data_IF_035949610250
#
_entry.id   IF_035949610250
#
_cell.length_a   1.000
_cell.length_b   1.000
_cell.length_c   1.000
_cell.angle_alpha   90.00
_cell.angle_beta   90.00
_cell.angle_gamma   90.00
#
_symmetry.space_group_name_H-M   'P 1'
#
loop_
_entity.id
_entity.type
_entity.pdbx_description
1 polymer ?
#
# COMPACT_ATOMS: atom_id res chain seq x y z
N UNK A 1 -29.65 -63.52 45.16
CA UNK A 1 -29.87 -63.17 43.22
C UNK A 1 -30.14 -61.47 43.18
N UNK A 2 -30.99 -60.88 44.51
CA UNK A 2 -31.07 -59.91 43.92
C UNK A 2 -30.05 -58.50 44.01
N UNK A 3 -28.87 -58.96 44.42
CA UNK A 3 -27.96 -57.95 44.62
C UNK A 3 -27.11 -58.18 43.31
N UNK A 4 -26.58 -59.19 42.92
CA UNK A 4 -26.23 -59.20 41.98
C UNK A 4 -26.05 -58.37 40.25
N UNK A 5 -28.22 -58.35 40.28
CA UNK A 5 -28.34 -57.75 39.22
C UNK A 5 -28.45 -56.14 39.23
N UNK A 6 -27.86 -55.55 40.51
CA UNK A 6 -27.86 -54.39 40.39
C UNK A 6 -26.51 -54.11 40.26
N UNK A 7 -25.63 -54.78 40.84
CA UNK A 7 -24.27 -54.88 40.38
C UNK A 7 -24.20 -54.86 38.48
N UNK A 8 -24.71 -55.82 38.36
CA UNK A 8 -24.61 -55.96 36.81
C UNK A 8 -25.38 -54.76 35.60
N UNK A 9 -26.45 -54.50 36.28
CA UNK A 9 -27.28 -52.74 36.07
C UNK A 9 -26.13 -51.79 36.02
N UNK A 10 -25.39 -51.71 37.06
CA UNK A 10 -24.38 -50.58 37.33
C UNK A 10 -23.15 -50.97 36.45
N UNK A 11 -22.84 -51.97 36.00
CA UNK A 11 -21.93 -52.46 35.05
C UNK A 11 -22.32 -51.84 33.44
N UNK A 12 -23.54 -51.30 33.24
CA UNK A 12 -23.91 -50.99 31.70
C UNK A 12 -24.05 -49.47 31.76
N UNK A 13 -24.43 -49.23 33.03
CA UNK A 13 -24.24 -47.37 32.78
C UNK A 13 -22.99 -46.18 32.88
N UNK A 14 -21.42 -47.59 33.32
CA UNK A 14 -20.28 -47.29 33.40
C UNK A 14 -19.58 -47.02 32.07
N UNK A 15 -20.54 -47.47 30.84
CA UNK A 15 -20.03 -47.24 29.28
C UNK A 15 -20.27 -46.58 28.87
N UNK A 16 -20.93 -45.51 29.31
CA UNK A 16 -21.25 -44.27 28.90
C UNK A 16 -20.75 -42.72 28.89
N UNK A 17 -19.23 -42.55 28.03
CA UNK A 17 -18.77 -41.37 28.18
C UNK A 17 -17.37 -41.53 27.86
N UNK A 18 -17.32 -42.22 26.28
CA UNK A 18 -16.53 -41.95 25.74
C UNK A 18 -16.45 -40.51 24.82
N UNK A 19 -15.59 -39.58 25.07
CA UNK A 19 -15.76 -38.41 24.76
C UNK A 19 -14.52 -38.65 23.93
N UNK A 20 -15.11 -39.15 22.98
CA UNK A 20 -14.27 -39.08 21.52
C UNK A 20 -13.19 -37.98 21.48
N UNK A 21 -11.81 -38.28 21.34
CA UNK A 21 -11.14 -37.25 21.70
C UNK A 21 -11.24 -35.89 20.64
N UNK A 22 -12.14 -34.97 21.27
CA UNK A 22 -12.46 -33.90 20.55
C UNK A 22 -11.08 -33.06 20.24
N UNK A 23 -10.74 -33.10 19.10
CA UNK A 23 -9.06 -32.84 19.26
C UNK A 23 -9.41 -31.18 17.95
N UNK A 24 -9.29 -30.12 19.71
CA UNK A 24 -9.22 -28.39 19.22
C UNK A 24 -8.60 -27.99 18.45
N UNK A 25 -8.65 -27.36 17.13
CA UNK A 25 -7.29 -27.49 16.44
C UNK A 25 -6.59 -25.78 16.89
N UNK A 26 -5.87 -25.53 17.49
CA UNK A 26 -5.05 -24.31 17.62
C UNK A 26 -4.47 -23.58 16.23
N UNK A 27 -4.82 -23.11 15.22
CA UNK A 27 -4.51 -22.65 13.89
C UNK A 27 -3.12 -21.83 14.41
N UNK A 28 -1.93 -22.05 14.71
CA UNK A 28 -0.95 -21.40 14.47
C UNK A 28 0.05 -21.33 13.32
N UNK A 29 -0.13 -20.45 12.69
CA UNK A 29 0.37 -19.86 11.87
C UNK A 29 1.58 -18.65 11.73
N UNK A 30 1.72 -18.22 12.98
CA UNK A 30 2.12 -17.11 13.52
C UNK A 30 3.19 -16.48 12.73
N UNK A 31 4.67 -17.62 13.03
CA UNK A 31 5.79 -17.69 12.09
C UNK A 31 5.59 -18.05 10.73
N UNK A 32 4.50 -18.21 10.00
CA UNK A 32 4.55 -18.79 8.89
C UNK A 32 4.30 -17.19 8.01
N UNK A 33 4.97 -16.78 6.58
CA UNK A 33 5.15 -15.63 5.95
C UNK A 33 3.68 -15.73 5.10
N UNK A 34 3.24 -14.76 4.70
CA UNK A 34 1.54 -14.59 4.06
C UNK A 34 2.16 -14.92 2.47
N UNK A 35 1.64 -15.32 1.70
CA UNK A 35 2.14 -15.42 0.20
C UNK A 35 0.32 -16.14 -0.44
N UNK A 36 0.74 -15.40 -1.78
CA UNK A 36 -0.41 -15.08 -2.98
C UNK A 36 0.01 -16.32 -4.14
N UNK A 37 -1.03 -16.45 -4.67
CA UNK A 37 -1.29 -16.92 -5.45
C UNK A 37 -2.12 -16.18 -7.06
N UNK A 38 -1.74 -16.35 -7.87
CA UNK A 38 -2.66 -15.93 -9.32
C UNK A 38 -2.87 -14.32 -8.96
N UNK A 39 -1.80 -13.32 -8.70
CA UNK A 39 -1.95 -11.55 -8.78
C UNK A 39 -2.29 -11.16 -9.31
N UNK A 40 -2.85 -10.35 -9.66
CA UNK A 40 -3.63 -9.26 -10.90
C UNK A 40 -4.25 -10.17 -11.52
N UNK A 41 -5.54 -11.68 -11.31
CA UNK A 41 -6.00 -12.62 -11.98
C UNK A 41 -7.06 -12.64 -10.65
N UNK A 42 -8.62 -13.44 -11.64
CA UNK A 42 -9.54 -13.91 -11.35
C UNK A 42 -8.99 -15.51 -9.70
N UNK A 43 -7.75 -15.77 -10.14
CA UNK A 43 -7.95 -16.70 -9.49
C UNK A 43 -6.93 -16.64 -7.78
N UNK A 44 -7.27 -15.48 -7.83
CA UNK A 44 -6.55 -14.61 -6.55
C UNK A 44 -7.04 -15.28 -5.29
N UNK A 45 -6.04 -15.70 -4.57
CA UNK A 45 -5.93 -15.74 -3.00
C UNK A 45 -4.71 -15.88 -2.36
N UNK A 46 -4.99 -16.01 -1.11
CA UNK A 46 -3.53 -15.63 0.04
C UNK A 46 -3.63 -17.02 0.79
N UNK A 47 -2.71 -17.11 0.81
CA UNK A 47 -2.41 -18.52 1.73
C UNK A 47 -1.05 -18.98 3.10
N UNK A 48 -1.10 -19.45 3.82
CA UNK A 48 -0.06 -19.61 4.76
C UNK A 48 0.18 -20.88 4.86
N UNK A 49 1.60 -21.18 5.11
CA UNK A 49 1.83 -22.98 5.06
C UNK A 49 2.42 -23.14 6.62
N UNK A 50 2.47 -24.29 7.32
CA UNK A 50 3.36 -24.51 8.28
C UNK A 50 3.44 -26.13 7.98
N UNK A 51 4.73 -27.22 7.94
CA UNK A 51 4.59 -28.09 7.78
C UNK A 51 3.62 -28.59 6.51
N UNK A 52 3.01 -29.71 7.08
CA UNK A 52 1.59 -30.26 6.27
C UNK A 52 0.36 -29.46 6.26
N UNK A 53 0.15 -28.13 7.09
CA UNK A 53 -0.75 -27.40 7.41
C UNK A 53 -1.09 -26.40 6.24
N UNK A 54 -2.06 -26.17 5.87
CA UNK A 54 -2.33 -24.78 4.92
C UNK A 54 -3.41 -23.52 5.60
N UNK A 55 -3.65 -22.40 5.43
CA UNK A 55 -4.46 -21.61 5.81
C UNK A 55 -4.61 -20.79 4.72
N UNK A 56 -6.02 -20.60 3.74
CA UNK A 56 -6.10 -19.88 2.66
C UNK A 56 -7.40 -19.67 2.90
N UNK A 57 -7.15 -18.32 2.10
CA UNK A 57 -8.24 -17.33 2.41
C UNK A 57 -8.20 -16.69 0.39
N UNK A 58 -9.49 -17.02 -0.35
CA UNK A 58 -9.59 -16.66 -1.20
C UNK A 58 -10.56 -15.10 -1.04
N UNK A 59 -10.13 -13.98 -1.26
CA UNK A 59 -11.10 -13.12 -1.26
C UNK A 59 -10.95 -12.30 -2.59
N UNK A 60 -11.73 -11.61 -3.10
CA UNK A 60 -11.09 -10.77 -4.35
C UNK A 60 -9.98 -9.55 -4.05
N UNK A 61 -9.49 -9.87 -5.10
CA UNK A 61 -8.08 -8.46 -4.69
C UNK A 61 -8.58 -7.00 -4.31
N UNK A 62 -9.35 -6.75 -5.22
CA UNK A 62 -10.02 -5.49 -4.65
C UNK A 62 -10.01 -4.94 -3.37
N UNK A 63 -10.77 -6.17 -3.02
CA UNK A 63 -11.27 -5.42 -1.34
C UNK A 63 -9.46 -5.21 -0.56
N UNK A 64 -8.38 -5.33 -1.23
CA UNK A 64 -6.97 -4.77 -0.80
C UNK A 64 -6.69 -3.30 -1.34
N UNK A 65 -7.66 -2.37 -1.04
CA UNK A 65 -7.65 -0.88 -1.67
C UNK A 65 -6.38 -0.24 -0.98
N UNK A 66 -5.53 0.60 -1.81
CA UNK A 66 -4.45 1.42 -1.21
C UNK A 66 -5.04 2.56 -0.68
N UNK A 67 -5.34 2.71 0.18
CA UNK A 67 -6.16 3.82 0.93
C UNK A 67 -6.02 3.23 2.50
N UNK A 68 -5.47 4.35 3.35
CA UNK A 68 -5.43 3.98 5.19
C UNK A 68 -6.75 3.47 5.53
N UNK A 69 -7.18 2.57 6.39
CA UNK A 69 -7.82 2.44 7.27
C UNK A 69 -8.03 3.62 8.05
N UNK A 70 -8.90 4.39 8.88
CA UNK A 70 -9.20 5.35 9.81
C UNK A 70 -8.54 4.16 11.06
N UNK A 71 -8.02 4.82 12.30
CA UNK A 71 -7.53 4.22 13.02
C UNK A 71 -9.03 3.21 14.02
N UNK A 72 -8.62 1.86 14.46
CA UNK A 72 -9.98 1.82 15.35
C UNK A 72 -11.11 0.57 14.04
N UNK A 73 -11.31 1.09 12.75
CA UNK A 73 -12.21 0.63 11.93
C UNK A 73 -11.57 0.28 10.88
N UNK A 74 -11.43 -1.24 11.17
CA UNK A 74 -11.50 -1.95 9.56
C UNK A 74 -12.46 -2.20 9.05
N UNK A 75 -11.84 -2.72 7.52
CA UNK A 75 -12.69 -2.86 6.77
C UNK A 75 -13.30 -4.01 7.02
N UNK A 76 -14.54 -4.49 7.17
CA UNK A 76 -15.09 -5.64 7.66
C UNK A 76 -15.67 -6.64 6.26
N UNK A 77 -15.72 -7.66 6.38
CA UNK A 77 -15.63 -8.45 5.08
C UNK A 77 -16.39 -10.33 5.79
N UNK A 78 -17.69 -9.90 5.36
CA UNK A 78 -18.11 -11.56 5.93
C UNK A 78 -17.79 -12.30 4.67
N UNK A 79 -17.75 -13.95 5.40
CA UNK A 79 -17.38 -14.99 4.80
C UNK A 79 -18.53 -15.39 4.31
N UNK A 80 -18.37 -15.74 2.88
CA UNK A 80 -19.33 -16.17 1.96
C UNK A 80 -19.40 -17.02 1.17
N UNK A 81 -20.07 -17.18 0.27
CA UNK A 81 -19.94 -18.40 -1.17
C UNK A 81 -18.62 -17.49 -1.77
N UNK A 82 -18.48 -16.72 -1.71
CA UNK A 82 -17.30 -15.88 -3.09
C UNK A 82 -16.05 -15.04 -2.29
N UNK A 83 -16.08 -15.67 -0.66
CA UNK A 83 -15.11 -14.95 0.19
C UNK A 83 -15.13 -16.24 1.47
N UNK A 84 -13.60 -17.24 0.99
CA UNK A 84 -13.73 -18.28 1.52
C UNK A 84 -12.75 -18.29 2.59
N UNK A 85 -12.73 -19.33 3.76
CA UNK A 85 -11.14 -18.97 4.31
C UNK A 85 -11.09 -20.78 4.75
N UNK A 86 -10.47 -21.36 4.24
CA UNK A 86 -10.18 -22.50 3.93
C UNK A 86 -8.89 -23.25 4.73
N UNK A 87 -9.00 -24.25 5.90
CA UNK A 87 -7.80 -25.21 6.40
C UNK A 87 -7.74 -26.25 5.74
N UNK A 88 -6.48 -26.71 5.84
CA UNK A 88 -6.55 -28.04 4.83
C UNK A 88 -5.06 -28.24 5.47
N UNK A 89 -5.18 -29.76 5.40
CA UNK A 89 -4.19 -30.62 5.73
C UNK A 89 -4.15 -31.96 5.38
N UNK A 90 -2.98 -32.43 4.86
CA UNK A 90 -2.12 -33.37 3.73
C UNK A 90 -1.29 -33.76 4.65
N UNK A 91 -0.97 -34.74 3.55
CA UNK A 91 -0.69 -36.26 4.02
C UNK A 91 1.17 -35.91 4.41
N UNK A 92 1.51 -35.14 3.64
CA UNK A 92 2.99 -34.80 3.70
C UNK A 92 2.99 -33.27 3.64
N UNK A 93 4.42 -32.75 4.11
CA UNK A 93 4.53 -31.23 4.24
C UNK A 93 3.97 -30.68 2.85
N UNK A 94 4.10 -29.31 2.56
CA UNK A 94 3.36 -28.78 2.04
C UNK A 94 4.44 -27.85 1.57
N UNK A 95 4.47 -27.14 -0.41
CA UNK A 95 5.17 -25.96 -0.89
C UNK A 95 4.46 -25.35 -1.30
N UNK A 96 5.01 -23.70 -1.64
CA UNK A 96 4.40 -22.78 -2.49
C UNK A 96 3.82 -23.30 -3.20
N UNK A 97 4.72 -24.38 -4.38
CA UNK A 97 4.26 -24.80 -6.00
C UNK A 97 3.30 -25.93 -5.39
N UNK A 98 3.29 -26.61 -4.42
CA UNK A 98 1.72 -27.40 -3.73
C UNK A 98 0.83 -27.01 -4.18
N UNK A 99 0.54 -25.36 -3.78
CA UNK A 99 -0.68 -24.87 -3.62
C UNK A 99 -1.19 -23.80 -4.82
N UNK A 100 0.07 -23.41 -5.27
CA UNK A 100 -0.27 -22.18 -6.54
C UNK A 100 -0.06 -22.86 -7.61
N UNK A 101 -0.15 -24.23 -8.05
CA UNK A 101 0.50 -25.28 -9.57
C UNK A 101 -0.82 -24.60 -10.34
N UNK A 102 -0.53 -24.18 -11.74
CA UNK A 102 -1.41 -24.08 -12.57
C UNK A 102 -2.21 -25.83 -13.01
N UNK A 103 -1.27 -26.57 -13.05
CA UNK A 103 -1.53 -27.84 -12.97
C UNK A 103 -1.01 -28.77 -11.33
N UNK A 104 -2.17 -28.82 -10.74
CA UNK A 104 -2.02 -29.49 -9.64
C UNK A 104 -1.15 -30.94 -9.29
N UNK A 105 -0.19 -30.72 -8.52
CA UNK A 105 0.83 -32.19 -8.18
C UNK A 105 -0.20 -33.22 -7.90
N UNK A 106 0.51 -34.58 -8.22
CA UNK A 106 -0.34 -35.83 -7.45
C UNK A 106 0.13 -35.95 -5.97
N UNK A 107 0.85 -35.16 -5.65
CA UNK A 107 1.45 -35.20 -4.18
C UNK A 107 2.12 -33.84 -3.33
N UNK A 108 1.90 -33.69 -2.18
CA UNK A 108 0.48 -34.32 -1.28
C UNK A 108 -0.68 -34.23 -1.43
N UNK A 109 -1.37 -35.22 -1.05
CA UNK A 109 -2.58 -35.24 -1.27
C UNK A 109 -3.53 -34.40 0.22
N UNK A 110 -4.91 -33.85 0.15
CA UNK A 110 -5.63 -33.64 0.74
C UNK A 110 -6.03 -34.60 2.01
N UNK A 111 -5.61 -34.33 2.53
CA UNK A 111 -6.06 -35.88 3.74
C UNK A 111 -7.70 -35.08 4.84
N UNK A 112 -7.40 -34.04 4.87
CA UNK A 112 -8.81 -32.97 5.61
C UNK A 112 -9.21 -31.21 5.25
N UNK A 113 -9.97 -31.06 5.11
CA UNK A 113 -10.57 -29.98 4.26
C UNK A 113 -11.82 -29.07 5.73
N UNK A 114 -10.85 -28.06 6.07
CA UNK A 114 -12.47 -27.23 6.39
C UNK A 114 -12.54 -26.02 6.23
N UNK A 115 -13.83 -26.15 5.66
CA UNK A 115 -14.58 -24.60 5.07
C UNK A 115 -15.42 -23.80 5.90
N UNK A 116 -14.47 -22.53 6.25
CA UNK A 116 -15.29 -21.68 7.30
C UNK A 116 -16.99 -21.57 6.18
N UNK A 117 -17.72 -21.55 7.41
CA UNK A 117 -19.47 -21.23 7.44
C UNK A 117 -19.67 -19.91 8.21
N UNK A 118 -18.69 -19.47 8.87
CA UNK A 118 -19.16 -18.09 9.23
C UNK A 118 -17.80 -17.46 10.13
N UNK A 119 -18.63 -15.81 9.89
CA UNK A 119 -17.54 -15.04 11.12
C UNK A 119 -17.00 -13.94 9.64
N UNK A 120 -15.75 -13.20 10.01
CA UNK A 120 -15.39 -11.88 9.39
C UNK A 120 -14.11 -11.92 9.16
N UNK A 121 -13.84 -11.32 8.00
CA UNK A 121 -12.51 -10.73 8.03
C UNK A 121 -12.36 -9.64 7.74
N UNK A 122 -11.21 -9.00 9.00
CA UNK A 122 -11.04 -7.58 9.14
C UNK A 122 -9.59 -7.10 8.36
N UNK A 123 -9.83 -6.28 7.68
CA UNK A 123 -8.49 -5.80 7.03
C UNK A 123 -8.29 -4.61 7.28
N UNK A 124 -6.88 -4.10 8.17
CA UNK A 124 -6.72 -2.69 8.09
C UNK A 124 -5.03 -2.25 7.44
N UNK A 125 -5.44 -1.39 6.83
CA UNK A 125 -4.59 -1.02 5.86
C UNK A 125 -3.78 -0.10 5.70
N UNK A 126 -2.35 0.22 6.01
CA UNK A 126 -1.64 1.06 6.61
C UNK A 126 -0.40 1.48 5.60
N UNK A 127 0.06 2.98 5.24
CA UNK A 127 0.50 2.98 3.89
C UNK A 127 2.14 3.15 4.74
N UNK A 128 3.26 2.39 3.69
CA UNK A 128 4.58 2.04 4.05
C UNK A 128 5.61 3.13 3.15
N UNK A 129 5.97 3.69 4.13
CA UNK A 129 7.35 4.67 3.68
C UNK A 129 8.86 3.87 3.41
N UNK A 130 9.37 4.02 1.97
CA UNK A 130 10.85 3.93 1.96
C UNK A 130 11.79 5.14 1.94
N UNK A 131 12.48 5.53 3.05
CA UNK A 131 13.12 6.20 3.73
C UNK A 131 14.86 5.85 2.53
N UNK A 132 15.60 7.19 2.03
CA UNK A 132 16.60 7.26 1.45
C UNK A 132 17.42 8.40 2.55
N UNK A 133 18.01 7.63 3.66
CA UNK A 133 18.98 8.22 4.81
C UNK A 133 19.85 9.02 4.14
N UNK A 134 20.63 8.73 3.36
CA UNK A 134 21.50 10.05 2.48
C UNK A 134 20.97 11.15 1.90
N UNK A 135 19.51 11.28 1.16
CA UNK A 135 18.84 12.58 0.74
C UNK A 135 17.85 12.57 1.62
N UNK A 136 17.29 12.06 2.98
CA UNK A 136 16.22 12.38 3.43
C UNK A 136 15.06 12.21 2.33
N UNK A 137 14.68 11.67 1.32
CA UNK A 137 13.97 11.23 0.73
C UNK A 137 13.02 10.22 1.52
N UNK A 138 11.63 10.39 1.36
CA UNK A 138 10.77 9.48 1.76
C UNK A 138 9.65 9.54 1.13
N UNK A 139 9.45 8.33 0.48
CA UNK A 139 8.51 8.28 -0.43
C UNK A 139 7.22 6.92 -0.12
N UNK A 140 6.03 6.89 -0.18
CA UNK A 140 4.99 6.06 -0.47
C UNK A 140 5.45 5.01 -1.29
N UNK A 141 6.13 3.63 -1.26
CA UNK A 141 6.36 2.65 -2.01
C UNK A 141 5.47 1.64 -1.64
N UNK A 142 4.57 1.61 -1.07
CA UNK A 142 3.29 0.08 -0.94
C UNK A 142 2.58 -0.01 0.53
N UNK A 143 1.30 -0.25 0.34
CA UNK A 143 0.61 -0.69 1.00
C UNK A 143 0.49 -1.95 1.85
N UNK A 144 0.65 -1.95 3.27
CA UNK A 144 0.21 -3.21 4.18
C UNK A 144 -0.81 -3.48 4.32
N UNK A 145 -1.62 -4.18 4.19
CA UNK A 145 -2.68 -5.11 4.40
C UNK A 145 -2.87 -6.04 5.66
N UNK A 146 -2.82 -5.21 6.75
CA UNK A 146 -3.35 -6.74 7.64
C UNK A 146 -4.01 -7.32 7.73
N UNK A 147 -4.60 -8.93 8.23
CA UNK A 147 -5.87 -9.65 7.88
C UNK A 147 -5.78 -10.16 8.86
N UNK A 148 -7.21 -10.26 9.61
CA UNK A 148 -7.38 -10.69 10.64
C UNK A 148 -8.90 -11.66 10.55
N UNK A 149 -9.23 -12.62 11.04
CA UNK A 149 -10.26 -13.33 11.39
C UNK A 149 -11.27 -13.54 12.74
N UNK A 150 -12.04 -13.30 12.31
CA UNK A 150 -13.16 -13.01 13.41
C UNK A 150 -14.34 -14.20 13.77
N UNK A 151 -14.37 -14.17 15.42
CA UNK A 151 -15.68 -15.34 15.38
C UNK A 151 -15.76 -16.45 14.14
N UNK A 152 -14.61 -16.80 13.64
CA UNK A 152 -14.49 -18.01 12.60
C UNK A 152 -15.18 -19.05 12.80
N UNK A 153 -16.28 -20.10 12.00
CA UNK A 153 -16.31 -21.30 12.43
C UNK A 153 -16.19 -22.01 11.57
N UNK A 154 -15.62 -23.09 11.56
CA UNK A 154 -15.01 -23.90 10.58
C UNK A 154 -16.07 -25.31 10.58
N UNK A 155 -16.60 -25.64 9.39
CA UNK A 155 -16.88 -27.08 9.30
C UNK A 155 -16.06 -28.13 9.14
N UNK A 156 -16.17 -29.34 10.57
CA UNK A 156 -15.17 -30.17 10.52
C UNK A 156 -15.63 -31.85 10.08
N UNK A 157 -16.55 -31.79 9.14
CA UNK A 157 -17.48 -32.43 9.27
C UNK A 157 -17.86 -33.36 9.95
N UNK A 158 -19.27 -34.58 9.77
CA UNK A 158 -19.42 -35.68 10.49
C UNK A 158 -20.36 -34.16 11.92
N UNK A 159 -21.20 -32.90 11.03
CA UNK A 159 -21.83 -32.20 11.97
C UNK A 159 -21.03 -31.66 13.29
N UNK A 160 -19.56 -31.81 13.19
CA UNK A 160 -18.41 -30.88 14.31
C UNK A 160 -18.32 -29.39 13.64
N UNK A 161 -18.49 -28.35 14.57
CA UNK A 161 -17.72 -27.16 13.98
C UNK A 161 -17.13 -26.73 15.16
N UNK A 162 -15.94 -25.81 14.69
CA UNK A 162 -14.81 -25.43 15.96
C UNK A 162 -15.33 -23.54 15.35
N UNK A 163 -15.48 -22.92 16.59
CA UNK A 163 -15.25 -21.70 16.22
C UNK A 163 -14.53 -21.08 17.05
N UNK A 164 -13.76 -20.14 16.68
CA UNK A 164 -12.54 -19.44 17.28
C UNK A 164 -12.60 -18.15 17.38
N UNK A 165 -12.35 -17.30 18.01
CA UNK A 165 -12.76 -15.96 18.40
C UNK A 165 -11.68 -15.36 17.65
N UNK A 166 -10.57 -15.65 17.26
CA UNK A 166 -9.63 -14.54 16.36
C UNK A 166 -8.57 -15.62 15.98
N UNK A 167 -7.91 -15.74 15.01
CA UNK A 167 -7.18 -16.28 13.96
C UNK A 167 -5.99 -14.52 13.35
N UNK A 168 -5.19 -14.82 13.92
CA UNK A 168 -3.98 -13.34 13.22
C UNK A 168 -3.62 -14.32 11.57
N UNK A 169 -4.17 -13.82 10.69
CA UNK A 169 -3.81 -14.75 9.49
C UNK A 169 -2.28 -13.82 8.95
N UNK A 170 -2.08 -12.64 8.90
CA UNK A 170 -0.94 -12.23 8.95
C UNK A 170 -1.27 -10.75 7.53
N UNK A 171 -0.11 -10.23 7.01
CA UNK A 171 -0.17 -8.96 6.22
C UNK A 171 -0.26 -9.69 4.79
N UNK A 172 -0.42 -8.64 4.01
CA UNK A 172 -0.29 -8.72 2.11
C UNK A 172 -0.30 -7.57 1.83
N UNK A 173 0.85 -7.15 1.12
CA UNK A 173 1.41 -6.28 0.91
C UNK A 173 0.86 -5.91 -0.62
N UNK A 174 0.72 -4.55 -1.32
CA UNK A 174 0.64 -3.92 -2.58
C UNK A 174 0.91 -3.43 -2.69
N UNK A 175 2.28 -2.92 -3.93
CA UNK A 175 3.08 -1.52 -4.21
C UNK A 175 2.05 -0.52 -4.65
N UNK A 176 2.55 0.66 -4.21
CA UNK A 176 2.09 1.63 -4.50
C UNK A 176 2.11 1.59 -6.01
N UNK A 177 1.33 2.05 -7.06
CA UNK A 177 1.12 2.42 -8.73
C UNK A 177 1.38 3.68 -8.83
N UNK A 178 1.45 4.86 -8.28
CA UNK A 178 1.54 6.13 -8.37
C UNK A 178 2.17 6.90 -8.00
N UNK A 179 3.08 5.85 -6.91
CA UNK A 179 4.32 6.62 -6.62
C UNK A 179 5.33 7.35 -7.24
N UNK A 180 5.96 8.61 -7.29
CA UNK A 180 6.58 9.85 -8.30
C UNK A 180 7.18 8.83 -8.66
N UNK A 181 7.77 9.08 -10.19
CA UNK A 181 8.78 8.66 -11.26
C UNK A 181 10.03 9.39 -10.36
N UNK A 182 11.12 9.27 -11.45
CA UNK A 182 12.32 10.13 -11.05
C UNK A 182 12.22 11.14 -12.29
N UNK A 183 11.51 12.00 -11.60
CA UNK A 183 11.87 13.68 -12.56
C UNK A 183 13.18 14.04 -12.42
N UNK A 184 14.10 13.95 -11.71
CA UNK A 184 15.42 14.67 -11.74
C UNK A 184 16.04 14.02 -12.74
N UNK A 185 16.15 12.86 -14.16
CA UNK A 185 15.97 12.10 -15.53
C UNK A 185 15.65 13.63 -16.46
N UNK A 186 14.68 14.71 -15.97
CA UNK A 186 14.03 15.73 -16.94
C UNK A 186 15.28 16.56 -16.55
N UNK A 187 16.26 17.31 -17.11
CA UNK A 187 16.99 18.06 -16.52
C UNK A 187 16.20 19.67 -16.67
N UNK A 188 15.74 20.06 -17.34
CA UNK A 188 14.84 21.39 -18.17
C UNK A 188 13.63 21.76 -17.43
N UNK A 189 13.08 22.40 -16.60
CA UNK A 189 12.00 22.63 -16.39
C UNK A 189 11.80 23.11 -17.35
N UNK A 190 10.17 23.06 -17.54
CA UNK A 190 9.67 23.49 -18.47
C UNK A 190 8.60 24.66 -18.87
N UNK A 191 7.64 25.22 -19.42
CA UNK A 191 6.89 26.27 -19.17
C UNK A 191 5.63 25.99 -19.83
N UNK A 192 4.60 26.68 -19.48
CA UNK A 192 3.37 26.74 -20.66
C UNK A 192 3.61 28.54 -20.51
N UNK A 193 3.17 28.55 -22.15
CA UNK A 193 3.39 29.81 -22.78
C UNK A 193 2.59 30.94 -22.26
N UNK A 194 1.31 30.64 -21.41
CA UNK A 194 -1.00 31.11 -21.50
C UNK A 194 0.17 31.28 -20.25
N UNK A 195 0.42 30.78 -18.78
CA UNK A 195 0.22 30.54 -17.36
C UNK A 195 1.70 30.68 -17.01
N UNK A 196 2.22 31.23 -16.20
CA UNK A 196 3.50 31.50 -15.83
C UNK A 196 3.97 30.10 -14.97
N UNK A 197 3.29 28.93 -15.25
CA UNK A 197 3.56 27.60 -14.46
C UNK A 197 5.31 26.97 -15.07
N UNK A 198 5.94 26.64 -14.08
CA UNK A 198 7.28 25.56 -13.97
C UNK A 198 6.81 24.50 -14.19
N UNK A 199 6.82 23.62 -14.49
CA UNK A 199 6.60 21.93 -14.33
C UNK A 199 7.98 21.06 -14.64
N UNK A 200 7.46 19.60 -14.76
CA UNK A 200 7.78 18.58 -15.17
C UNK A 200 6.74 17.75 -15.40
N UNK A 201 6.83 16.80 -16.32
CA UNK A 201 5.91 16.03 -16.98
C UNK A 201 6.56 14.49 -17.36
N UNK A 202 5.56 13.49 -17.06
CA UNK A 202 6.32 12.21 -17.36
C UNK A 202 5.47 11.06 -17.53
N UNK A 203 5.21 10.72 -18.88
CA UNK A 203 3.71 9.68 -18.54
C UNK A 203 2.25 10.43 -17.97
N UNK A 204 2.03 9.93 -17.09
CA UNK A 204 0.48 10.43 -16.59
C UNK A 204 1.15 11.40 -15.01
N UNK A 205 2.52 11.86 -14.92
CA UNK A 205 2.70 12.77 -13.82
C UNK A 205 3.17 13.67 -14.32
N UNK A 206 2.62 14.34 -13.41
CA UNK A 206 3.07 16.41 -13.57
C UNK A 206 3.36 16.38 -11.86
N UNK A 207 4.59 17.58 -12.05
CA UNK A 207 5.19 18.31 -10.55
C UNK A 207 5.17 19.83 -11.37
N UNK A 208 4.99 20.08 -10.66
CA UNK A 208 4.20 21.73 -11.23
C UNK A 208 4.35 22.70 -9.66
N UNK A 209 4.75 23.78 -10.32
CA UNK A 209 5.47 25.48 -9.13
C UNK A 209 4.65 26.15 -9.88
N UNK A 210 3.75 26.20 -9.69
CA UNK A 210 3.03 27.56 -10.28
C UNK A 210 3.01 28.77 -8.94
N UNK A 211 3.79 30.00 -9.69
CA UNK A 211 4.03 31.21 -8.42
C UNK A 211 3.11 32.21 -9.73
N UNK A 212 2.69 33.40 -8.72
CA UNK A 212 1.90 34.44 -9.01
C UNK A 212 3.71 35.29 -10.07
N UNK A 213 3.21 36.16 -10.77
CA UNK A 213 4.10 36.77 -11.57
C UNK A 213 5.07 38.06 -11.01
N UNK A 214 4.57 38.59 -9.94
CA UNK A 214 5.97 39.27 -8.55
C UNK A 214 6.67 38.29 -7.96
N UNK A 215 6.38 37.17 -7.71
CA UNK A 215 7.24 36.00 -6.84
C UNK A 215 8.34 35.74 -8.15
N UNK A 216 7.91 35.36 -9.17
CA UNK A 216 8.94 34.94 -10.32
C UNK A 216 9.59 36.42 -10.48
N UNK A 217 8.79 37.15 -10.65
CA UNK A 217 10.22 38.16 -11.14
C UNK A 217 11.26 38.70 -9.87
N UNK A 218 10.71 38.33 -8.81
CA UNK A 218 12.16 38.55 -7.99
C UNK A 218 12.77 36.90 -7.75
N UNK A 219 12.38 35.84 -7.92
CA UNK A 219 13.41 34.59 -8.12
C UNK A 219 13.81 34.01 -9.16
N UNK A 220 13.59 34.69 -10.62
CA UNK A 220 14.12 34.59 -11.70
C UNK A 220 14.55 36.08 -12.62
N UNK A 221 14.72 37.07 -12.24
CA UNK A 221 15.60 37.85 -12.72
C UNK A 221 16.77 37.64 -13.38
N UNK A 222 17.09 38.57 -14.46
CA UNK A 222 18.22 38.08 -15.92
C UNK A 222 19.69 38.30 -14.60
N UNK A 223 19.47 38.24 -13.73
CA UNK A 223 20.86 38.53 -12.64
C UNK A 223 21.74 37.10 -12.36
N UNK A 224 22.89 37.14 -12.38
CA UNK A 224 23.78 36.35 -11.55
C UNK A 224 23.38 36.19 -10.12
N UNK A 225 23.31 34.87 -9.29
CA UNK A 225 23.12 35.45 -7.92
C UNK A 225 24.66 35.13 -7.76
N UNK A 226 25.03 35.83 -6.56
CA UNK A 226 26.34 35.91 -5.47
C UNK A 226 26.13 34.28 -4.79
N UNK A 227 27.72 33.74 -4.76
CA UNK A 227 28.28 32.33 -4.26
C UNK A 227 27.72 32.26 -2.63
N UNK A 228 26.40 31.15 -2.84
CA UNK A 228 26.62 31.21 -1.41
C UNK A 228 25.03 31.59 -1.04
N UNK A 229 24.53 32.35 -1.73
CA UNK A 229 23.21 33.30 -1.61
C UNK A 229 22.66 33.10 -2.77
N UNK A 230 21.77 32.35 -2.84
CA UNK A 230 20.39 31.64 -3.60
C UNK A 230 19.47 32.54 -3.20
N UNK A 231 18.68 32.99 -4.37
CA UNK A 231 17.41 33.48 -3.97
C UNK A 231 16.45 32.40 -3.79
N UNK A 232 15.29 33.26 -2.29
CA UNK A 232 14.60 32.04 -1.31
C UNK A 232 12.89 32.79 -1.52
N UNK A 233 12.54 31.36 -1.85
CA UNK A 233 10.85 31.95 -1.03
C UNK A 233 10.46 30.53 -0.75
N UNK A 234 9.43 30.85 0.62
CA UNK A 234 8.87 30.38 1.14
C UNK A 234 7.81 30.21 0.75
N UNK A 235 7.13 28.76 0.62
CA UNK A 235 5.91 28.45 -0.01
C UNK A 235 4.48 28.67 0.74
N UNK A 236 3.51 29.41 0.43
CA UNK A 236 3.03 30.35 1.14
C UNK A 236 1.52 29.60 1.13
N UNK A 237 1.13 28.63 0.31
CA UNK A 237 -0.21 28.12 0.02
C UNK A 237 -0.18 26.92 -0.56
N UNK A 238 -1.05 25.59 -0.27
CA UNK A 238 -0.76 24.16 -0.86
C UNK A 238 -0.69 24.35 -2.25
N UNK A 239 -1.41 25.27 -2.97
CA UNK A 239 -1.61 24.91 -4.63
C UNK A 239 -0.46 25.52 -5.42
N UNK A 240 0.52 26.27 -4.91
CA UNK A 240 2.07 26.24 -5.22
C UNK A 240 2.82 25.38 -5.65
N UNK A 241 2.56 24.48 -5.20
CA UNK A 241 3.73 23.49 -5.83
C UNK A 241 2.92 22.00 -5.39
N UNK A 242 2.52 21.34 -6.56
CA UNK A 242 1.53 20.27 -6.68
C UNK A 242 2.44 19.06 -7.71
N UNK A 243 2.21 17.60 -6.86
CA UNK A 243 2.59 16.76 -7.65
C UNK A 243 1.12 15.88 -7.74
N UNK A 244 0.93 15.73 -9.10
CA UNK A 244 -0.66 15.24 -9.76
C UNK A 244 -0.34 13.74 -10.64
N UNK A 245 -1.12 12.63 -10.36
CA UNK A 245 -1.53 11.81 -11.23
C UNK A 245 -2.56 11.54 -11.68
N UNK A 246 -2.64 11.68 -13.04
CA UNK A 246 -3.36 11.41 -14.49
C UNK A 246 -3.95 9.75 -14.50
N UNK A 247 -5.70 10.19 -14.58
CA UNK A 247 -5.97 8.52 -15.07
C UNK A 247 -5.10 8.18 -16.37
N UNK A 248 -4.75 9.40 -17.40
CA UNK A 248 -4.03 8.55 -18.36
C UNK A 248 -2.98 9.37 -18.33
N UNK A 249 -2.13 9.04 -19.50
CA UNK A 249 -0.54 10.31 -20.00
C UNK A 249 -1.37 11.45 -20.84
N UNK A 250 -0.14 11.83 -20.19
CA UNK A 250 -0.92 13.55 -20.58
C UNK A 250 0.33 14.12 -21.90
N UNK A 251 0.04 14.81 -22.27
CA UNK A 251 0.78 15.55 -23.38
C UNK A 251 1.16 17.11 -22.94
N UNK A 252 1.85 17.51 -23.19
CA UNK A 252 2.19 18.99 -23.00
C UNK A 252 1.24 19.75 -23.61
N UNK A 253 0.47 19.70 -24.25
CA UNK A 253 -0.54 20.50 -25.07
C UNK A 253 -1.72 20.43 -24.58
N UNK A 254 -1.61 19.33 -23.81
CA UNK A 254 -3.17 18.80 -23.03
C UNK A 254 -2.95 19.69 -21.56
N UNK A 255 -1.53 19.41 -21.05
CA UNK A 255 -1.21 20.06 -19.67
C UNK A 255 -1.39 21.29 -20.17
N UNK A 256 -0.48 22.19 -20.68
CA UNK A 256 -0.77 23.55 -20.82
C UNK A 256 -2.06 24.29 -21.74
N UNK A 257 -2.62 23.50 -21.95
CA UNK A 257 -4.18 23.87 -23.24
C UNK A 257 -4.98 23.81 -21.71
N UNK A 258 -4.85 22.85 -20.16
CA UNK A 258 -5.87 22.59 -19.19
C UNK A 258 -6.75 21.54 -19.48
N UNK A 259 -6.32 20.95 -20.41
CA UNK A 259 -7.04 19.15 -21.04
C UNK A 259 -7.06 18.21 -20.60
N UNK A 260 -6.08 17.72 -19.42
CA UNK A 260 -5.36 16.81 -18.55
C UNK A 260 -6.36 15.83 -18.72
N UNK A 261 -7.66 15.98 -18.65
CA UNK A 261 -8.45 14.42 -18.08
C UNK A 261 -8.61 14.48 -16.37
N UNK A 262 -8.64 13.20 -16.20
CA UNK A 262 -9.55 12.83 -14.75
C UNK A 262 -8.21 12.80 -13.94
N UNK A 263 -8.34 12.90 -12.64
CA UNK A 263 -6.75 13.17 -11.77
C UNK A 263 -7.18 11.81 -11.01
N UNK A 264 -6.00 10.97 -11.15
CA UNK A 264 -6.12 9.48 -9.89
C UNK A 264 -6.11 10.30 -8.59
N UNK A 265 -5.03 11.19 -8.63
CA UNK A 265 -4.16 11.61 -7.15
C UNK A 265 -4.06 12.88 -7.18
N UNK A 266 -3.74 13.54 -6.10
CA UNK A 266 -3.22 14.63 -6.06
C UNK A 266 -2.56 14.80 -4.59
N UNK A 267 -1.56 15.69 -4.75
CA UNK A 267 -0.35 15.81 -3.45
C UNK A 267 0.14 17.23 -3.43
N UNK A 268 -0.22 18.05 -2.80
CA UNK A 268 0.09 19.62 -2.11
C UNK A 268 1.38 19.88 -1.49
N UNK A 269 2.35 20.30 -1.82
CA UNK A 269 3.06 20.59 -1.03
C UNK A 269 2.85 21.59 0.27
N UNK A 270 3.26 21.12 1.82
CA UNK A 270 2.77 21.73 2.57
C UNK A 270 3.17 23.83 2.24
N UNK A 271 3.29 24.57 3.36
CA UNK A 271 3.15 25.87 3.29
C UNK A 271 4.62 25.99 4.27
N UNK A 272 5.51 26.62 4.08
CA UNK A 272 7.09 26.83 3.88
C UNK A 272 6.95 27.41 5.33
N UNK A 273 7.77 26.44 6.56
CA UNK A 273 7.99 27.36 7.97
C UNK A 273 9.45 27.90 7.92
N UNK A 274 9.95 28.97 8.03
CA UNK A 274 11.00 29.46 7.71
C UNK A 274 12.10 29.04 8.58
N UNK A 275 13.26 28.62 8.06
CA UNK A 275 14.75 28.08 8.25
C UNK A 275 13.78 26.31 8.76
N UNK A 276 12.88 25.88 8.41
CA UNK A 276 12.26 24.76 8.58
C UNK A 276 12.08 23.93 7.41
N UNK A 277 11.07 24.31 6.66
CA UNK A 277 10.38 23.54 5.34
C UNK A 277 10.22 24.37 4.20
N UNK A 278 9.63 23.80 3.16
CA UNK A 278 8.88 24.47 2.36
C UNK A 278 9.57 25.35 1.40
N UNK A 279 10.88 25.49 0.98
CA UNK A 279 11.49 26.67 0.64
C UNK A 279 12.36 26.31 -0.57
N UNK A 280 12.15 27.03 -1.88
CA UNK A 280 12.60 27.02 -2.58
C UNK A 280 13.50 28.07 -2.91
N UNK A 281 14.65 27.64 -3.42
CA UNK A 281 15.78 28.15 -3.50
C UNK A 281 16.10 28.15 -5.08
N UNK A 282 16.82 29.69 -5.74
CA UNK A 282 17.22 29.69 -6.91
C UNK A 282 18.44 29.80 -7.10
N UNK A 283 19.47 29.29 -7.78
CA UNK A 283 20.36 29.92 -8.03
C UNK A 283 20.84 30.24 -9.03
N UNK A 284 21.51 31.18 -9.83
CA UNK A 284 21.42 31.72 -10.91
C UNK A 284 23.12 31.76 -11.33
N UNK A 285 23.19 31.35 -12.88
CA UNK A 285 24.60 31.33 -13.27
C UNK A 285 24.17 31.91 -14.66
N UNK A 286 25.31 32.83 -15.43
CA UNK A 286 25.60 33.16 -16.61
C UNK A 286 26.13 32.43 -17.65
N UNK A 287 25.33 31.86 -18.50
CA UNK A 287 25.84 31.32 -19.67
C UNK A 287 26.01 32.12 -21.38
N UNK A 288 27.20 32.54 -21.73
CA UNK A 288 26.84 33.32 -22.93
C UNK A 288 25.80 34.58 -22.90
N UNK A 289 25.09 34.52 -23.30
CA UNK A 289 23.76 35.38 -23.52
C UNK A 289 21.84 34.91 -22.18
N UNK A 290 22.74 34.10 -21.93
CA UNK A 290 21.50 33.11 -20.77
C UNK A 290 21.95 32.96 -19.47
N UNK A 291 21.14 33.52 -18.62
CA UNK A 291 20.88 32.98 -17.66
C UNK A 291 19.88 31.40 -17.26
N UNK A 292 20.67 30.84 -16.55
CA UNK A 292 20.39 29.43 -15.87
C UNK A 292 20.20 29.22 -14.63
N UNK A 293 19.23 29.13 -14.49
CA UNK A 293 18.43 29.12 -13.04
C UNK A 293 17.93 28.12 -12.37
N UNK A 294 18.79 27.46 -11.75
CA UNK A 294 19.38 25.67 -10.86
C UNK A 294 17.43 26.11 -9.74
N UNK A 295 17.09 25.57 -9.88
CA UNK A 295 15.51 25.29 -9.09
C UNK A 295 16.01 24.01 -8.48
N UNK A 296 15.94 24.86 -6.63
CA UNK A 296 15.86 23.19 -5.50
C UNK A 296 14.98 23.34 -4.84
N UNK A 297 14.19 22.55 -4.53
CA UNK A 297 13.16 22.40 -3.43
C UNK A 297 14.07 21.80 -1.99
N UNK A 298 13.97 23.00 -0.63
CA UNK A 298 14.27 22.44 1.08
C UNK A 298 13.53 22.16 1.44
N UNK A 299 13.76 20.38 2.15
CA UNK A 299 12.70 19.98 2.54
C UNK A 299 11.28 20.60 2.42
N UNK A 300 10.72 20.33 1.19
CA UNK A 300 9.06 20.28 0.90
C UNK A 300 8.76 19.05 1.29
N UNK A 301 7.46 19.24 1.55
CA UNK A 301 6.64 17.83 2.25
C UNK A 301 5.21 18.00 1.03
N UNK A 302 4.86 16.87 0.96
CA UNK A 302 3.80 16.81 0.10
C UNK A 302 2.45 15.79 0.97
N UNK A 303 1.63 16.22 1.12
CA UNK A 303 0.47 15.59 1.26
C UNK A 303 -0.66 15.72 0.42
N UNK A 304 -1.57 14.48 0.38
CA UNK A 304 -2.61 14.16 -0.09
C UNK A 304 -4.32 14.52 0.66
N UNK A 305 -5.32 14.02 0.34
CA UNK A 305 -6.53 14.23 0.81
C UNK A 305 -6.35 13.57 1.95
N UNK A 306 -5.99 11.96 1.92
CA UNK A 306 -6.21 10.83 2.93
C UNK A 306 -5.33 11.49 3.99
N UNK A 307 -4.34 12.22 3.97
CA UNK A 307 -3.01 12.64 5.08
C UNK A 307 -2.40 11.95 4.90
N UNK A 308 -1.96 11.23 3.90
CA UNK A 308 -0.41 10.51 3.27
C UNK A 308 0.72 12.16 3.39
N UNK A 309 1.59 11.47 3.91
CA UNK A 309 2.71 12.68 3.40
C UNK A 309 4.24 11.89 2.52
N UNK A 310 4.50 12.43 1.93
CA UNK A 310 5.65 12.42 1.34
C UNK A 310 7.02 13.26 1.29
N UNK A 311 7.85 13.04 1.16
CA UNK A 311 9.31 14.21 0.68
C UNK A 311 10.22 13.29 -0.53
N UNK A 312 10.21 14.34 -1.66
CA UNK A 312 11.59 13.79 -2.54
C UNK A 312 12.64 13.90 -1.74
N UNK A 313 12.88 14.89 -0.22
CA UNK A 313 14.44 14.59 0.24
C UNK A 313 14.50 16.27 0.71
N UNK A 314 15.85 16.34 1.78
CA UNK A 314 16.02 17.40 2.39
C UNK A 314 16.47 18.72 1.19
N UNK A 315 16.99 18.59 -0.04
CA UNK A 315 17.36 19.18 -0.78
C UNK A 315 17.44 18.37 -2.16
N UNK A 316 16.04 18.44 -3.00
CA UNK A 316 15.71 17.83 -4.37
C UNK A 316 15.62 18.96 -5.61
N UNK A 317 16.46 18.68 -6.45
CA UNK A 317 16.71 19.67 -7.82
C UNK A 317 15.46 19.46 -8.86
N UNK A 318 15.03 20.67 -8.81
CA UNK A 318 14.01 20.55 -9.37
C UNK A 318 14.41 21.05 -10.66
N UNK A 319 15.36 21.38 -11.33
CA UNK A 319 15.73 21.39 -12.32
C UNK A 319 16.53 22.55 -12.99
N UNK A 320 16.94 23.10 -14.43
CA UNK A 320 17.31 24.26 -15.16
C UNK A 320 15.94 24.70 -15.63
N UNK A 321 15.87 26.48 -14.88
CA UNK A 321 14.81 27.31 -15.97
C UNK A 321 15.50 27.61 -16.66
N UNK A 322 15.54 28.26 -18.20
CA UNK A 322 16.89 29.43 -19.15
C UNK A 322 15.89 30.43 -19.10
N UNK A 323 16.57 31.54 -19.02
CA UNK A 323 15.99 33.00 -19.43
C UNK A 323 17.45 33.71 -20.20
N UNK A 324 16.94 34.43 -20.95
CA UNK A 324 17.71 35.52 -22.13
C UNK A 324 17.54 36.88 -22.00
#
# INVERSE_FOLDING_TARGET
MKKFLVLLCCSILLNGCNDGDIKVESFDFENAQTRTCGEDTNDFFLYKFDGNEALIVQIPQTRFVNKETPAGTPIVIDITANVKVIYRVYDAPVTASTLCSNIPPSMPTVIDEWNAEGGTIEITTRAVNTEVAATGESLVTSFSHNIIFKNITFNRGNDERQTTEQINFGTYTTPNRNKPVDFTTIENVQTCTTNNLLYKLSGNQALALDLDAATLATLFPNEATTVDNPREFYLTTEDQLLFVVYANVVTRDDFCGGNVGAVSEIWKAQPGVDQISGLIQVETTTSGSNFIHTIRFRNVRFKNADGLEFTFGDNYRFGDYITN
#
